data_IF_336288646920
#
_entry.id   IF_336288646920
#
_cell.length_a   1.000
_cell.length_b   1.000
_cell.length_c   1.000
_cell.angle_alpha   90.00
_cell.angle_beta   90.00
_cell.angle_gamma   90.00
#
_symmetry.space_group_name_H-M   'P 1'
#
loop_
_entity.id
_entity.type
_entity.pdbx_description
1 polymer ?
#
# COMPACT_ATOMS: atom_id res chain seq x y z
N UNK A 1 -0.15 18.98 -2.40
CA UNK A 1 0.20 19.03 -1.02
C UNK A 1 1.10 19.80 -1.01
N UNK A 2 2.23 20.26 -1.00
CA UNK A 2 3.62 21.28 -0.85
C UNK A 2 2.92 22.70 -1.55
N UNK A 3 2.66 22.40 -2.98
CA UNK A 3 1.88 23.93 -3.80
C UNK A 3 0.46 24.24 -3.41
N UNK A 4 -0.18 23.58 -2.58
CA UNK A 4 -1.90 23.57 -2.93
C UNK A 4 -1.72 24.33 -1.22
N UNK A 5 -1.03 23.98 -0.35
CA UNK A 5 -1.26 24.30 0.89
C UNK A 5 -0.50 24.86 1.43
N UNK A 6 1.29 25.41 0.75
CA UNK A 6 1.97 26.10 1.07
C UNK A 6 3.52 24.96 2.21
N UNK A 7 2.94 24.40 2.10
CA UNK A 7 3.67 23.11 3.58
C UNK A 7 5.08 22.62 2.56
N UNK A 8 6.21 22.65 3.60
CA UNK A 8 7.06 21.86 3.42
C UNK A 8 6.79 20.69 3.15
N UNK A 9 7.85 20.19 2.10
CA UNK A 9 8.12 18.38 1.52
C UNK A 9 8.04 17.38 3.11
N UNK A 10 8.48 17.86 4.52
CA UNK A 10 8.54 17.32 5.50
C UNK A 10 7.32 17.49 5.99
N UNK A 11 6.53 18.51 6.18
CA UNK A 11 5.02 18.85 6.39
C UNK A 11 4.15 18.26 5.49
N UNK A 12 3.72 18.06 3.82
CA UNK A 12 3.39 18.08 3.24
C UNK A 12 3.46 15.93 3.04
N UNK A 13 4.61 15.17 3.46
CA UNK A 13 4.70 13.82 3.78
C UNK A 13 3.71 13.96 5.12
N UNK A 14 4.21 14.29 5.72
CA UNK A 14 2.98 13.99 6.98
C UNK A 14 1.74 14.34 7.03
N UNK A 15 1.40 15.31 5.90
CA UNK A 15 -0.03 15.68 5.93
C UNK A 15 -0.66 14.32 4.95
N UNK A 16 0.41 13.88 4.07
CA UNK A 16 -0.18 12.70 2.94
C UNK A 16 -0.55 11.21 4.12
N UNK A 17 0.52 11.40 5.07
CA UNK A 17 0.48 10.18 5.79
C UNK A 17 -0.90 10.62 6.89
N UNK A 18 -1.03 11.47 6.93
CA UNK A 18 -2.56 11.73 8.23
C UNK A 18 -4.04 11.87 7.06
N UNK A 19 -3.46 11.74 6.15
CA UNK A 19 -4.99 11.63 5.14
C UNK A 19 -4.81 10.47 4.67
N UNK A 20 -4.05 9.42 4.10
CA UNK A 20 -3.68 8.02 4.20
C UNK A 20 -4.56 7.07 5.48
N UNK A 21 -4.09 7.56 6.37
CA UNK A 21 -4.99 7.08 7.97
C UNK A 21 -6.10 7.39 7.73
N UNK A 22 -6.80 7.89 7.60
CA UNK A 22 -8.10 8.91 7.78
C UNK A 22 -8.59 7.79 6.69
N UNK A 23 -8.39 7.61 5.35
CA UNK A 23 -9.10 6.95 4.39
C UNK A 23 -9.35 5.37 4.77
N UNK A 24 -7.93 5.62 5.57
CA UNK A 24 -8.40 3.66 6.02
C UNK A 24 -9.01 3.28 7.22
N UNK A 25 -8.76 4.21 7.82
CA UNK A 25 -10.05 4.13 8.66
C UNK A 25 -11.43 4.10 8.71
N UNK A 26 -11.52 4.74 7.66
CA UNK A 26 -12.81 5.27 7.11
C UNK A 26 -13.71 3.89 6.31
N UNK A 27 -12.72 3.16 5.16
CA UNK A 27 -12.40 2.22 4.53
C UNK A 27 -13.00 1.38 5.50
N UNK A 28 -12.10 0.60 7.03
CA UNK A 28 -12.70 0.16 7.43
C UNK A 28 -13.98 0.05 8.37
N UNK A 29 -14.43 1.41 8.62
CA UNK A 29 -15.49 1.48 9.31
C UNK A 29 -16.82 1.18 8.43
N UNK A 30 -16.81 1.68 6.78
CA UNK A 30 -17.79 1.43 6.22
C UNK A 30 -17.46 -0.18 5.40
N UNK A 31 -16.58 -0.61 5.11
CA UNK A 31 -16.61 -2.39 5.65
C UNK A 31 -17.20 -3.10 6.91
N UNK A 32 -17.27 -2.52 8.30
CA UNK A 32 -17.93 -3.24 9.10
C UNK A 32 -19.49 -2.71 9.23
N UNK A 33 -19.62 -1.58 7.95
CA UNK A 33 -21.12 -1.02 8.75
C UNK A 33 -21.79 -1.59 6.96
N UNK A 34 -21.46 -2.48 6.24
CA UNK A 34 -21.90 -2.76 4.84
C UNK A 34 -23.72 -2.98 4.79
N UNK A 35 -24.37 -2.70 4.33
CA UNK A 35 -25.65 -2.30 4.12
C UNK A 35 -25.98 -3.83 3.52
N UNK A 36 -27.40 -4.24 4.01
CA UNK A 36 -28.19 -5.50 3.17
C UNK A 36 -28.23 -5.54 1.51
N UNK A 37 -26.76 -5.62 0.86
CA UNK A 37 -27.33 -6.12 -0.90
C UNK A 37 -28.40 -7.26 -1.36
N UNK A 38 -28.93 -7.52 -0.64
CA UNK A 38 -29.71 -8.82 -0.82
C UNK A 38 -28.95 -9.97 -1.44
N UNK A 39 -29.16 -10.84 -2.51
CA UNK A 39 -28.39 -11.52 -3.30
C UNK A 39 -26.81 -11.72 -3.39
N UNK A 40 -26.50 -10.37 -3.60
CA UNK A 40 -24.61 -9.58 -4.21
C UNK A 40 -24.54 -9.68 -2.71
N UNK A 41 -24.92 -9.73 -1.83
CA UNK A 41 -24.11 -9.00 -0.52
C UNK A 41 -22.57 -9.76 -0.27
N UNK A 42 -22.44 -11.32 -0.36
CA UNK A 42 -21.37 -11.87 -0.50
C UNK A 42 -20.39 -11.52 -1.60
N UNK A 43 -20.72 -10.77 -2.60
CA UNK A 43 -19.43 -9.90 -3.70
C UNK A 43 -19.31 -8.83 -3.36
N UNK A 44 -20.31 -8.41 -2.47
CA UNK A 44 -19.60 -7.27 -1.95
C UNK A 44 -18.56 -6.79 -1.09
N UNK A 45 -19.12 -7.69 -0.05
CA UNK A 45 -18.13 -8.52 1.29
C UNK A 45 -16.96 -8.75 0.47
N UNK A 46 -16.75 -9.89 -0.01
CA UNK A 46 -15.46 -10.23 -0.89
C UNK A 46 -14.83 -9.18 -1.87
N UNK A 47 -15.55 -8.13 -2.59
CA UNK A 47 -14.76 -7.02 -2.99
C UNK A 47 -14.14 -6.28 -2.54
N UNK A 48 -14.65 -5.63 -0.86
CA UNK A 48 -14.13 -5.35 0.09
C UNK A 48 -13.47 -5.84 0.79
N UNK A 49 -12.74 -7.36 1.28
CA UNK A 49 -12.10 -7.96 1.51
C UNK A 49 -10.51 -7.74 0.85
N UNK A 50 -10.93 -8.02 -0.74
CA UNK A 50 -9.97 -7.95 -1.09
C UNK A 50 -9.86 -6.41 -1.65
N UNK A 51 -10.06 -5.54 -1.40
CA UNK A 51 -9.91 -4.01 -1.75
C UNK A 51 -8.61 -3.87 -0.44
N UNK A 52 -8.99 -4.27 0.56
CA UNK A 52 -8.28 -4.03 1.85
C UNK A 52 -7.46 -5.35 1.68
N UNK A 53 -7.11 -6.56 1.17
CA UNK A 53 -6.01 -7.32 1.18
C UNK A 53 -5.10 -6.33 0.37
N UNK A 54 -5.25 -5.85 -0.61
CA UNK A 54 -4.57 -4.95 -1.26
C UNK A 54 -3.68 -3.60 -1.09
N UNK A 55 -4.41 -3.05 -0.16
CA UNK A 55 -3.81 -1.90 0.54
C UNK A 55 -2.95 -2.50 1.55
N UNK A 56 -2.92 -3.60 2.30
CA UNK A 56 -1.96 -3.99 3.42
C UNK A 56 -1.09 -4.75 2.90
N UNK A 57 -1.45 -5.52 1.77
CA UNK A 57 -0.18 -6.02 0.42
C UNK A 57 0.98 -4.98 0.18
N UNK A 58 0.17 -4.03 -0.43
CA UNK A 58 0.97 -2.86 -1.02
C UNK A 58 2.47 -2.30 0.53
N UNK A 59 1.58 -1.81 1.27
CA UNK A 59 2.03 -1.31 2.69
C UNK A 59 3.48 -2.59 3.06
N UNK A 60 3.29 -4.00 2.97
CA UNK A 60 4.08 -4.46 3.18
C UNK A 60 5.13 -4.58 2.47
N UNK A 61 4.92 -4.69 1.03
CA UNK A 61 5.77 -4.50 -0.38
C UNK A 61 6.54 -3.48 0.02
N UNK A 62 5.71 -2.25 0.07
CA UNK A 62 6.88 -0.86 0.21
C UNK A 62 8.10 -1.14 1.27
N UNK A 63 7.44 -1.40 2.46
CA UNK A 63 8.60 -1.68 3.32
C UNK A 63 9.25 -2.91 3.81
N UNK A 64 8.69 -4.27 3.25
CA UNK A 64 9.67 -5.34 2.84
C UNK A 64 10.23 -6.03 2.02
N UNK A 65 9.43 -6.00 0.28
CA UNK A 65 9.94 -6.73 -0.49
C UNK A 65 10.42 -5.71 -1.67
N UNK A 66 10.44 -4.18 -2.28
CA UNK A 66 10.56 -3.59 -2.99
C UNK A 66 11.80 -3.09 -2.32
N UNK A 67 13.11 -3.37 -3.48
CA UNK A 67 14.39 -2.29 -3.92
C UNK A 67 14.27 -0.62 -4.31
N UNK A 68 13.01 -1.66 -5.08
CA UNK A 68 12.12 -0.12 -6.18
C UNK A 68 12.66 1.32 -5.79
N UNK A 69 12.07 1.56 -4.42
CA UNK A 69 11.91 2.80 -4.42
C UNK A 69 13.56 3.11 -2.88
N UNK A 70 14.32 2.78 -2.95
CA UNK A 70 14.99 2.35 -2.52
C UNK A 70 16.56 3.60 -2.69
N UNK A 71 17.61 4.59 -1.96
CA UNK A 71 18.04 4.98 -3.25
C UNK A 71 19.01 4.39 -4.01
N UNK A 72 19.54 3.06 -3.61
CA UNK A 72 20.01 2.10 -4.06
C UNK A 72 20.01 0.93 -4.66
N UNK A 73 18.38 1.37 -4.43
CA UNK A 73 17.57 0.09 -5.29
C UNK A 73 17.69 0.19 -7.20
N UNK A 74 18.41 -0.81 -7.17
CA UNK A 74 18.41 -1.26 -8.46
C UNK A 74 18.08 -0.88 -9.82
N UNK A 75 18.50 -0.61 -11.25
CA UNK A 75 18.10 -0.07 -12.09
C UNK A 75 18.96 -1.41 -13.11
N UNK A 76 19.92 -1.73 -12.60
CA UNK A 76 20.95 -2.79 -13.53
C UNK A 76 20.57 -4.35 -12.80
N UNK A 77 20.15 -4.92 -13.24
CA UNK A 77 19.93 -6.66 -13.26
C UNK A 77 20.99 -6.95 -13.51
N UNK A 78 22.44 -6.71 -13.54
CA UNK A 78 23.61 -7.70 -13.63
C UNK A 78 24.19 -7.15 -11.67
N UNK A 79 23.65 -6.34 -11.30
CA UNK A 79 24.24 -6.07 -10.16
C UNK A 79 23.38 -6.62 -8.93
N UNK A 80 22.06 -7.18 -9.31
CA UNK A 80 21.09 -7.84 -8.57
C UNK A 80 21.39 -9.34 -8.35
N UNK A 81 22.25 -9.69 -9.16
CA UNK A 81 22.61 -11.38 -9.52
C UNK A 81 23.99 -11.43 -9.05
N UNK A 82 24.45 -10.70 -8.73
CA UNK A 82 25.88 -10.51 -8.32
C UNK A 82 26.13 -10.82 -6.66
N UNK A 83 24.96 -10.04 -5.55
CA UNK A 83 24.90 -10.30 -4.33
C UNK A 83 23.57 -11.35 -3.32
N UNK A 84 22.95 -11.85 -4.40
CA UNK A 84 21.85 -12.43 -4.25
C UNK A 84 22.14 -14.15 -4.42
N UNK A 85 22.83 -14.81 -2.70
CA UNK A 85 23.15 -16.23 -3.41
C UNK A 85 22.05 -17.05 -3.82
N UNK A 86 22.78 -18.19 -4.92
CA UNK A 86 21.92 -18.42 -5.72
C UNK A 86 20.48 -19.43 -5.39
N UNK A 87 19.91 -19.26 -4.33
CA UNK A 87 18.76 -20.22 -4.04
C UNK A 87 17.65 -19.49 -3.00
N UNK A 88 16.80 -18.28 -3.19
CA UNK A 88 16.13 -17.77 -2.61
C UNK A 88 14.93 -17.79 -3.38
N UNK A 89 14.45 -18.84 -3.64
CA UNK A 89 12.39 -18.72 -4.43
C UNK A 89 11.91 -18.20 -3.17
N UNK A 90 11.57 -16.72 -3.35
CA UNK A 90 10.00 -16.41 -2.31
C UNK A 90 8.96 -17.11 -3.15
N UNK A 91 8.05 -17.49 -2.10
CA UNK A 91 6.99 -18.23 -2.82
C UNK A 91 6.13 -16.92 -2.02
#
# INVERSE_FOLDING_TARGET
>A
MEDEYGLTFGEACKEALRFHDACVTEFVALQSALPDFGSINKDIENYALHMGIGIQGLNTWYHLDTLRYKPDGYRDIEKRDSILPENKIFL
#
